data_IF_936375945526
#
_entry.id   IF_936375945526
#
_cell.length_a   1.000
_cell.length_b   1.000
_cell.length_c   1.000
_cell.angle_alpha   90.00
_cell.angle_beta   90.00
_cell.angle_gamma   90.00
#
_symmetry.space_group_name_H-M   'P 1'
#
loop_
_entity.id
_entity.type
_entity.pdbx_description
1 polymer ?
#
# COMPACT_ATOMS: atom_id res chain seq x y z
N UNK A 1 -15.33 -0.28 -1.43
CA UNK A 1 -16.46 0.27 -2.41
C UNK A 1 -17.38 -0.75 -2.52
N UNK A 2 -18.72 -0.08 -2.86
CA UNK A 2 -19.57 -0.69 -2.63
C UNK A 2 -20.44 -1.69 -3.94
N UNK A 3 -21.16 -2.08 -4.75
CA UNK A 3 -21.57 -3.38 -5.78
C UNK A 3 -21.81 -2.27 -6.55
N UNK A 4 -22.87 -1.00 -5.73
CA UNK A 4 -23.47 -0.12 -6.24
C UNK A 4 -22.38 0.89 -6.86
N UNK A 5 -21.81 1.17 -6.64
CA UNK A 5 -20.52 1.94 -6.79
C UNK A 5 -19.35 1.82 -7.82
N UNK A 6 -19.56 0.19 -7.95
CA UNK A 6 -19.03 -0.58 -9.02
C UNK A 6 -19.80 -0.60 -10.27
N UNK A 7 -20.80 -0.34 -10.30
CA UNK A 7 -22.43 -0.80 -11.44
C UNK A 7 -22.33 0.76 -11.87
N UNK A 8 -22.13 1.66 -11.00
CA UNK A 8 -22.16 3.44 -11.85
C UNK A 8 -21.30 3.50 -12.73
N UNK A 9 -19.93 3.01 -12.47
CA UNK A 9 -18.95 3.19 -13.43
C UNK A 9 -18.84 2.26 -15.06
N UNK A 10 -20.03 1.67 -14.48
CA UNK A 10 -19.89 0.60 -15.70
C UNK A 10 -20.75 1.36 -17.23
N UNK A 11 -20.12 0.90 -18.27
CA UNK A 11 -20.22 2.05 -19.66
C UNK A 11 -21.29 1.70 -20.42
N UNK A 12 -21.95 2.90 -20.79
CA UNK A 12 -23.35 3.07 -21.28
C UNK A 12 -23.34 2.78 -22.86
N UNK A 13 -24.54 2.50 -22.85
CA UNK A 13 -25.19 2.03 -24.16
C UNK A 13 -24.77 2.93 -25.18
N UNK A 14 -23.91 3.01 -25.83
CA UNK A 14 -23.20 3.41 -26.92
C UNK A 14 -21.67 3.71 -27.36
N UNK A 15 -21.54 3.21 -25.96
CA UNK A 15 -19.90 2.58 -26.37
C UNK A 15 -18.94 2.10 -26.95
N UNK A 16 -17.68 2.06 -27.90
CA UNK A 16 -17.35 0.44 -28.69
C UNK A 16 -17.09 -0.16 -28.23
N UNK A 17 -16.50 -0.02 -26.17
CA UNK A 17 -15.80 -1.15 -25.61
C UNK A 17 -17.08 -2.15 -24.84
N UNK A 18 -17.88 -2.57 -24.48
CA UNK A 18 -17.95 -3.11 -23.09
C UNK A 18 -17.50 -3.61 -22.26
N UNK A 19 -17.80 -3.02 -21.15
CA UNK A 19 -16.88 -4.27 -19.93
C UNK A 19 -17.67 -4.53 -18.89
N UNK A 20 -17.46 -5.38 -18.90
CA UNK A 20 -18.17 -6.95 -17.86
C UNK A 20 -17.61 -7.66 -16.80
N UNK A 21 -18.14 -6.94 -15.53
CA UNK A 21 -17.67 -7.25 -13.99
C UNK A 21 -18.17 -8.94 -13.75
N UNK A 22 -17.14 -9.54 -14.09
CA UNK A 22 -16.95 -10.98 -13.36
C UNK A 22 -16.94 -10.89 -12.30
N UNK A 23 -17.80 -11.61 -11.36
CA UNK A 23 -17.35 -12.08 -9.57
C UNK A 23 -16.36 -13.19 -9.78
N UNK A 24 -14.89 -13.16 -9.34
CA UNK A 24 -14.03 -13.93 -9.16
C UNK A 24 -14.34 -14.44 -7.71
N UNK A 25 -14.98 -16.00 -7.24
CA UNK A 25 -15.22 -16.40 -6.13
C UNK A 25 -13.59 -15.86 -5.37
N UNK A 26 -14.16 -15.54 -3.87
CA UNK A 26 -13.44 -15.29 -3.07
C UNK A 26 -12.96 -16.69 -2.69
N UNK A 27 -11.76 -16.71 -2.59
CA UNK A 27 -11.12 -17.60 -2.16
C UNK A 27 -11.43 -17.79 -0.61
N UNK A 28 -11.75 -19.09 -0.03
CA UNK A 28 -11.95 -18.56 1.31
C UNK A 28 -10.16 -18.18 1.73
N UNK A 29 -9.58 -17.43 2.57
CA UNK A 29 -8.67 -16.84 2.71
C UNK A 29 -8.22 -17.56 3.83
N UNK A 30 -7.15 -18.11 3.42
CA UNK A 30 -6.33 -18.60 4.31
C UNK A 30 -5.79 -17.67 5.68
N UNK A 31 -6.04 -17.93 6.83
CA UNK A 31 -5.88 -16.98 7.82
C UNK A 31 -4.11 -16.59 8.07
N UNK A 32 -3.75 -16.01 7.05
CA UNK A 32 -2.27 -15.34 6.85
C UNK A 32 -3.18 -13.93 7.57
N UNK A 33 -2.71 -13.87 9.37
CA UNK A 33 -2.46 -12.82 9.35
C UNK A 33 -0.97 -12.20 8.98
N UNK A 34 -0.62 -11.61 8.06
CA UNK A 34 0.18 -10.80 7.89
C UNK A 34 0.59 -9.77 9.02
N UNK A 35 1.61 -9.86 9.01
CA UNK A 35 2.32 -8.84 9.91
C UNK A 35 2.16 -7.30 9.29
N UNK A 36 1.25 -6.56 10.56
CA UNK A 36 0.93 -5.35 10.01
C UNK A 36 1.61 -4.39 9.93
N UNK A 37 2.34 -3.47 9.46
CA UNK A 37 3.18 -2.43 9.66
C UNK A 37 2.17 -0.55 8.87
N UNK A 38 1.53 0.02 10.24
CA UNK A 38 1.12 1.29 9.81
C UNK A 38 2.49 2.52 10.42
N UNK A 39 2.70 3.79 9.14
CA UNK A 39 3.64 4.16 9.06
C UNK A 39 2.27 5.46 9.61
N UNK A 40 2.34 6.34 11.15
CA UNK A 40 1.36 7.20 10.93
C UNK A 40 2.11 8.48 10.24
N UNK A 41 1.41 9.29 9.46
CA UNK A 41 1.99 10.75 8.99
C UNK A 41 2.47 11.71 10.05
N UNK A 42 3.45 12.24 9.78
CA UNK A 42 4.35 13.29 10.91
C UNK A 42 3.45 14.97 10.41
N UNK A 43 2.94 15.68 11.59
CA UNK A 43 3.01 16.70 12.17
C UNK A 43 4.31 17.73 10.78
N UNK A 44 4.08 18.55 10.22
CA UNK A 44 5.00 18.94 9.34
C UNK A 44 5.42 20.67 9.59
N UNK A 45 5.77 21.25 10.43
CA UNK A 45 6.14 22.42 10.89
C UNK A 45 7.34 22.33 9.65
N UNK A 46 8.09 21.40 9.39
CA UNK A 46 9.37 21.22 8.51
C UNK A 46 9.42 19.95 7.48
N UNK A 47 8.63 20.37 6.21
CA UNK A 47 8.46 18.88 5.69
C UNK A 47 9.76 18.08 4.83
N UNK A 48 10.58 18.55 4.96
CA UNK A 48 11.80 17.80 4.41
C UNK A 48 12.43 17.46 5.47
N UNK A 49 12.55 17.28 6.58
CA UNK A 49 13.01 16.86 7.69
C UNK A 49 11.70 15.79 8.10
N UNK A 50 10.43 16.38 8.13
CA UNK A 50 9.49 15.25 8.45
C UNK A 50 9.39 14.23 7.48
N UNK A 51 9.81 14.67 6.05
CA UNK A 51 10.23 13.23 5.21
C UNK A 51 11.30 12.34 5.55
N UNK A 52 12.27 13.00 6.00
CA UNK A 52 13.85 12.46 6.11
C UNK A 52 13.58 11.43 6.79
N UNK A 53 12.75 11.70 8.35
CA UNK A 53 12.71 11.33 9.78
C UNK A 53 11.49 9.58 9.21
N UNK A 54 10.49 10.09 8.27
CA UNK A 54 9.58 9.25 8.62
C UNK A 54 10.09 8.22 7.54
N UNK A 55 11.11 8.44 6.39
CA UNK A 55 12.01 7.48 5.64
C UNK A 55 13.01 6.63 6.53
N UNK A 56 13.49 7.66 7.17
CA UNK A 56 14.68 6.46 8.00
C UNK A 56 13.91 5.35 9.18
N UNK A 57 12.76 5.94 9.88
CA UNK A 57 11.90 5.20 10.74
C UNK A 57 10.83 4.04 9.94
N UNK A 58 10.59 4.11 9.06
CA UNK A 58 10.52 2.95 7.98
C UNK A 58 11.10 2.11 7.51
N UNK A 59 12.38 2.61 7.29
CA UNK A 59 13.80 1.76 6.89
C UNK A 59 14.12 0.87 8.15
N UNK A 60 14.17 1.36 8.96
CA UNK A 60 14.91 0.83 10.24
C UNK A 60 13.60 -0.22 10.44
N UNK A 61 12.49 0.07 11.02
CA UNK A 61 11.23 -0.99 10.81
C UNK A 61 10.89 -2.25 9.86
N UNK A 62 11.37 -1.56 8.62
CA UNK A 62 11.49 -2.86 7.66
C UNK A 62 12.96 -3.40 8.05
N UNK A 63 13.87 -3.17 8.19
CA UNK A 63 15.12 -3.62 8.55
C UNK A 63 15.09 -4.71 9.31
N UNK A 64 14.34 -4.12 10.64
CA UNK A 64 14.08 -5.27 11.91
C UNK A 64 13.11 -6.27 11.52
N UNK A 65 11.96 -6.07 10.60
CA UNK A 65 10.68 -7.08 10.87
C UNK A 65 11.30 -8.38 10.00
N UNK A 66 12.23 -7.89 8.44
CA UNK A 66 12.79 -8.60 7.49
C UNK A 66 14.05 -9.70 8.45
N UNK A 67 14.56 -8.97 8.78
CA UNK A 67 15.61 -10.20 9.83
C UNK A 67 14.64 -10.75 10.61
N UNK A 68 14.10 -10.19 11.28
CA UNK A 68 12.79 -10.93 11.98
C UNK A 68 11.68 -12.29 11.46
N UNK A 69 11.73 -12.24 10.20
CA UNK A 69 11.08 -13.10 9.34
C UNK A 69 11.40 -14.11 9.41
N UNK A 70 10.13 -15.31 9.74
CA UNK A 70 10.50 -16.60 9.37
C UNK A 70 10.17 -17.25 7.76
N UNK A 71 11.07 -17.95 7.71
CA UNK A 71 10.16 -18.66 6.34
C UNK A 71 9.12 -18.85 5.85
N UNK A 72 8.22 -17.91 4.56
CA UNK A 72 7.38 -17.76 4.53
C UNK A 72 6.42 -16.85 5.15
N UNK A 73 6.77 -16.24 6.12
CA UNK A 73 6.44 -15.05 6.54
C UNK A 73 6.12 -13.75 5.76
N UNK A 74 4.74 -12.95 5.75
CA UNK A 74 4.59 -11.79 4.78
C UNK A 74 4.50 -10.72 5.68
N UNK A 75 5.06 -9.79 5.01
CA UNK A 75 4.84 -8.46 5.47
C UNK A 75 3.73 -7.38 4.66
N UNK A 76 2.82 -6.93 5.19
CA UNK A 76 2.46 -5.78 4.42
C UNK A 76 2.53 -4.53 5.24
N UNK A 77 2.91 -2.82 4.41
CA UNK A 77 2.70 -1.62 4.65
C UNK A 77 1.81 -1.38 3.86
N UNK A 78 1.21 -0.57 5.02
CA UNK A 78 -0.06 0.32 4.90
C UNK A 78 0.03 1.90 4.70
N UNK A 79 1.48 2.48 4.20
CA UNK A 79 1.29 3.92 4.04
C UNK A 79 -0.19 4.34 4.05
N UNK A 80 -0.26 5.64 4.97
CA UNK A 80 -1.65 6.31 4.77
C UNK A 80 -1.05 7.71 4.06
N UNK A 81 -2.32 8.21 2.99
CA UNK A 81 -2.08 9.12 2.86
C UNK A 81 -1.33 9.64 1.70
N UNK A 82 0.06 8.38 1.31
CA UNK A 82 0.90 8.64 0.31
C UNK A 82 0.10 9.16 -0.95
N UNK A 83 -0.83 8.47 -1.15
CA UNK A 83 -1.62 8.83 -2.74
C UNK A 83 -3.07 9.53 -2.31
N UNK A 84 -3.15 11.01 -3.03
CA UNK A 84 -3.93 11.46 -3.48
C UNK A 84 -4.44 11.24 -5.12
N UNK A 85 -6.04 11.58 -5.04
CA UNK A 85 -6.16 11.05 -6.63
C UNK A 85 -6.27 12.83 -7.27
N UNK A 86 -5.59 13.70 -6.49
CA UNK A 86 -5.43 14.86 -6.95
C UNK A 86 -3.82 15.69 -6.39
N UNK A 87 -3.25 14.60 -6.32
CA UNK A 87 -1.33 14.90 -6.22
C UNK A 87 -1.04 14.16 -4.99
N UNK A 88 0.25 14.55 -3.91
CA UNK A 88 0.69 14.21 -3.45
C UNK A 88 0.07 15.01 -1.85
N UNK A 89 -0.92 14.20 -1.07
CA UNK A 89 -0.96 15.12 -0.10
C UNK A 89 -0.06 15.10 1.69
N UNK A 90 0.79 14.21 1.12
CA UNK A 90 1.97 13.80 2.19
C UNK A 90 3.05 13.75 1.61
N UNK A 91 4.18 14.49 1.37
CA UNK A 91 5.62 14.02 0.50
C UNK A 91 6.14 13.08 1.49
N UNK A 92 6.06 12.74 3.10
CA UNK A 92 6.93 12.23 3.61
C UNK A 92 6.40 10.62 3.46
N UNK A 93 5.00 10.09 3.60
CA UNK A 93 4.27 9.19 2.93
C UNK A 93 4.54 8.60 1.86
N UNK A 94 5.06 9.88 0.41
CA UNK A 94 5.57 9.07 -0.74
C UNK A 94 6.58 8.71 -0.85
N UNK A 95 7.57 9.24 0.03
CA UNK A 95 9.01 8.71 0.03
C UNK A 95 8.73 7.15 1.08
N UNK A 96 7.88 6.72 1.80
CA UNK A 96 8.18 5.44 2.24
C UNK A 96 7.49 4.80 1.20
N UNK A 97 6.36 5.16 0.24
CA UNK A 97 5.84 4.17 -0.81
C UNK A 97 7.35 3.80 -1.52
N UNK A 98 7.89 4.72 -1.94
CA UNK A 98 8.89 4.40 -2.90
C UNK A 98 9.91 3.59 -1.86
N UNK A 99 10.42 3.91 -0.81
CA UNK A 99 11.18 2.32 -0.41
C UNK A 99 10.51 1.18 -0.10
N UNK A 100 8.97 1.19 0.40
CA UNK A 100 8.37 -0.38 0.40
C UNK A 100 8.46 -0.93 -1.21
N UNK A 101 8.56 -0.11 -2.04
CA UNK A 101 8.43 -0.80 -3.31
C UNK A 101 9.70 -1.40 -4.18
N UNK A 102 10.57 -0.71 -3.52
CA UNK A 102 12.35 -1.57 -3.66
C UNK A 102 12.47 -2.23 -2.80
N UNK A 103 11.96 -2.35 -1.52
CA UNK A 103 12.21 -3.24 -0.79
C UNK A 103 11.43 -4.67 -0.95
N UNK A 104 10.31 -4.73 -1.76
CA UNK A 104 9.43 -5.42 -1.84
C UNK A 104 10.11 -6.45 -3.20
N UNK A 105 11.16 -5.83 -4.21
CA UNK A 105 11.55 -6.18 -5.04
C UNK A 105 12.65 -6.67 -5.25
N UNK A 106 13.38 -6.37 -3.64
CA UNK A 106 14.45 -7.20 -2.72
C UNK A 106 13.99 -8.75 -2.02
N UNK A 107 13.46 -8.32 -1.69
CA UNK A 107 12.11 -9.72 -1.00
C UNK A 107 10.95 -9.75 -1.06
N UNK A 108 11.15 -10.42 -2.63
CA UNK A 108 9.26 -11.14 -3.29
C UNK A 108 8.82 -11.56 -2.40
N UNK A 109 9.60 -12.51 -1.56
CA UNK A 109 8.68 -13.56 -0.90
C UNK A 109 8.70 -12.95 0.83
N UNK A 110 8.89 -12.24 0.63
CA UNK A 110 8.40 -11.18 2.18
C UNK A 110 8.24 -10.05 2.55
N UNK A 111 8.19 -9.08 1.12
CA UNK A 111 6.83 -7.74 1.37
C UNK A 111 6.11 -8.10 0.39
N UNK A 112 5.16 -7.67 0.35
CA UNK A 112 4.08 -6.86 -0.11
C UNK A 112 3.05 -5.92 -0.14
#
# INVERSE_FOLDING_TARGET
VSAEQLSAAAPGAGDLFELDWVPVPTAAGTDLRPDTVTLPPAPATDPPAAAREIVHRALGTLQQRVAAASEGARLVVVPRGAVALDGVRDLAQAGTRGLVRVAADEHPDCLV
#
